data_IF_149566819111
#
_entry.id   IF_149566819111
#
_cell.length_a   1.000
_cell.length_b   1.000
_cell.length_c   1.000
_cell.angle_alpha   90.00
_cell.angle_beta   90.00
_cell.angle_gamma   90.00
#
_symmetry.space_group_name_H-M   'P 1'
#
loop_
_entity.id
_entity.type
_entity.pdbx_description
1 polymer ?
#
# COMPACT_ATOMS: atom_id res chain seq x y z
N UNK A 1 9.29 83.02 -9.21
CA UNK A 1 7.85 82.09 -8.58
C UNK A 1 8.49 81.37 -7.70
N UNK A 2 8.26 80.60 -6.28
CA UNK A 2 9.16 80.23 -5.39
C UNK A 2 8.83 78.80 -4.74
N UNK A 3 8.71 78.40 -3.95
CA UNK A 3 8.83 76.76 -3.75
C UNK A 3 8.51 75.27 -3.68
N UNK A 4 9.61 74.86 -4.07
CA UNK A 4 9.60 73.53 -3.24
C UNK A 4 9.15 73.23 -2.11
N UNK A 5 7.95 72.46 -1.59
CA UNK A 5 8.17 71.51 -0.60
C UNK A 5 7.94 70.14 -1.09
N UNK A 6 8.26 69.21 0.09
CA UNK A 6 8.89 69.26 0.78
C UNK A 6 8.64 67.59 1.22
N UNK A 7 10.29 67.24 2.33
CA UNK A 7 10.63 65.96 2.71
C UNK A 7 9.78 65.64 3.74
N UNK A 8 9.08 64.06 3.48
CA UNK A 8 9.32 63.25 4.40
C UNK A 8 8.36 61.81 4.11
N UNK A 9 8.73 60.26 4.28
CA UNK A 9 8.92 59.75 4.87
C UNK A 9 8.11 59.21 6.32
N UNK A 10 7.28 57.94 5.93
CA UNK A 10 6.96 57.06 6.92
C UNK A 10 5.29 56.18 6.09
N UNK A 11 6.29 54.88 5.97
CA UNK A 11 6.24 53.89 6.96
C UNK A 11 4.73 53.68 6.99
N UNK A 12 4.25 52.25 6.55
CA UNK A 12 3.36 50.86 7.06
C UNK A 12 2.15 50.96 7.57
N UNK A 13 1.48 50.50 6.98
CA UNK A 13 0.37 49.28 7.28
C UNK A 13 -0.96 49.95 8.32
N UNK A 14 -2.02 49.84 7.65
CA UNK A 14 -3.42 48.87 8.01
C UNK A 14 -4.39 48.50 7.48
N UNK A 15 -4.44 47.85 6.12
CA UNK A 15 -5.44 47.73 5.52
C UNK A 15 -6.36 46.26 6.14
N UNK A 16 -6.82 46.33 7.10
CA UNK A 16 -8.09 45.34 7.45
C UNK A 16 -9.40 45.68 6.29
N UNK A 17 -9.33 44.35 5.52
CA UNK A 17 -10.66 44.03 5.57
C UNK A 17 -10.53 43.27 3.70
N UNK A 18 -10.81 41.92 3.72
CA UNK A 18 -11.11 40.90 2.93
C UNK A 18 -11.40 39.71 3.14
N UNK A 19 -11.75 38.79 4.15
CA UNK A 19 -12.73 38.29 3.45
C UNK A 19 -12.69 37.03 2.90
N UNK A 20 -13.19 35.95 3.67
CA UNK A 20 -13.85 34.68 3.05
C UNK A 20 -12.98 33.63 2.14
N UNK A 21 -12.15 33.27 2.89
CA UNK A 21 -11.63 31.76 2.83
C UNK A 21 -11.40 30.93 3.35
N UNK A 22 -11.80 30.81 4.52
CA UNK A 22 -11.35 30.08 6.02
C UNK A 22 -12.52 28.99 6.25
N UNK A 23 -12.16 27.24 5.68
CA UNK A 23 -12.70 26.52 6.10
C UNK A 23 -12.28 25.46 4.89
N UNK A 24 -12.12 25.25 4.17
CA UNK A 24 -11.35 24.09 2.97
C UNK A 24 -10.41 23.70 2.72
N UNK A 25 -9.57 22.89 3.43
CA UNK A 25 -8.27 22.75 3.54
C UNK A 25 -7.07 21.50 4.37
N UNK A 26 -8.31 21.20 5.41
CA UNK A 26 -7.49 20.46 6.21
C UNK A 26 -8.21 19.34 6.24
N UNK A 27 -9.24 18.62 5.41
CA UNK A 27 -9.63 17.09 5.35
C UNK A 27 -8.95 16.21 4.42
N UNK A 28 -7.95 16.60 3.70
CA UNK A 28 -7.39 16.03 2.29
C UNK A 28 -6.27 15.53 2.70
N UNK A 29 -5.51 15.96 4.02
CA UNK A 29 -4.27 15.66 4.41
C UNK A 29 -3.65 14.59 4.76
N UNK A 30 -4.65 14.17 5.73
CA UNK A 30 -4.64 12.60 6.43
C UNK A 30 -4.90 11.37 5.35
N UNK A 31 -6.04 11.75 5.03
CA UNK A 31 -6.21 10.58 4.01
C UNK A 31 -4.91 10.41 3.17
N UNK A 32 -5.02 11.71 1.96
CA UNK A 32 -3.60 11.34 1.24
C UNK A 32 -2.26 11.06 2.00
N UNK A 33 -1.74 11.47 3.01
CA UNK A 33 -0.49 10.78 4.03
C UNK A 33 -1.21 9.53 4.29
N UNK A 34 -2.59 9.02 4.77
CA UNK A 34 -2.32 7.62 5.21
C UNK A 34 -2.31 6.45 3.68
N UNK A 35 -3.01 6.82 2.91
CA UNK A 35 -3.04 6.48 1.11
C UNK A 35 -1.58 6.50 0.95
N UNK A 36 -0.38 7.19 1.25
CA UNK A 36 0.86 7.04 0.83
C UNK A 36 1.54 6.47 1.67
N UNK A 37 1.22 6.38 2.71
CA UNK A 37 1.81 5.00 3.72
C UNK A 37 1.59 4.00 3.46
N UNK A 38 -0.03 3.63 3.10
CA UNK A 38 -0.18 2.63 2.10
C UNK A 38 0.62 2.03 1.22
N UNK A 39 0.42 2.93 -0.21
CA UNK A 39 1.76 2.60 -1.29
C UNK A 39 3.10 2.10 -1.01
N UNK A 40 3.52 2.96 0.35
CA UNK A 40 4.81 2.39 0.61
C UNK A 40 5.00 1.07 0.95
N UNK A 41 3.82 0.66 2.60
CA UNK A 41 4.09 -0.48 2.72
C UNK A 41 3.89 -1.81 1.95
N UNK A 42 2.80 -1.68 1.08
CA UNK A 42 2.74 -2.41 -0.18
C UNK A 42 3.61 -2.15 -1.30
N UNK A 43 4.69 -1.73 -1.47
CA UNK A 43 5.78 -1.42 -2.28
C UNK A 43 7.12 -2.38 -1.24
N UNK A 44 7.09 -1.97 -0.16
CA UNK A 44 7.95 -2.32 0.33
C UNK A 44 8.17 -4.30 0.24
N UNK A 45 6.55 -4.74 0.24
CA UNK A 45 6.01 -5.90 0.29
C UNK A 45 6.51 -6.35 -0.56
N UNK A 46 5.77 -5.85 -2.03
CA UNK A 46 6.17 -6.07 -3.29
C UNK A 46 7.41 -6.54 -3.63
N UNK A 47 8.71 -5.59 -2.97
CA UNK A 47 10.10 -5.77 -3.00
C UNK A 47 10.53 -7.26 -2.24
N UNK A 48 9.82 -7.81 -1.26
CA UNK A 48 10.33 -8.92 -0.54
C UNK A 48 9.64 -9.87 -0.99
N UNK A 49 7.93 -9.92 -1.80
CA UNK A 49 7.90 -10.73 -3.09
C UNK A 49 8.47 -11.05 -3.47
N UNK A 50 9.24 -10.21 -4.55
CA UNK A 50 9.94 -10.40 -5.52
C UNK A 50 11.37 -10.84 -5.40
N UNK A 51 12.05 -10.39 -4.48
CA UNK A 51 13.51 -10.89 -3.86
C UNK A 51 13.15 -12.73 -3.16
N UNK A 52 12.02 -12.73 -2.55
CA UNK A 52 11.85 -14.55 -2.42
C UNK A 52 11.37 -14.70 -3.86
N UNK A 53 11.13 -14.52 -4.46
CA UNK A 53 10.70 -15.47 -5.70
C UNK A 53 12.24 -16.19 -6.59
N UNK A 54 12.97 -14.71 -6.68
CA UNK A 54 13.63 -15.01 -7.51
C UNK A 54 14.85 -15.28 -6.30
N UNK A 55 15.16 -15.63 -5.69
CA UNK A 55 16.30 -16.32 -4.48
C UNK A 55 15.68 -17.96 -4.94
N UNK A 56 13.83 -18.43 -4.86
CA UNK A 56 13.61 -19.72 -4.93
C UNK A 56 12.20 -19.66 -5.55
N UNK A 57 12.86 -19.86 -7.13
CA UNK A 57 11.89 -19.55 -8.03
C UNK A 57 10.62 -20.48 -8.22
N UNK A 58 10.95 -21.56 -6.97
CA UNK A 58 9.40 -22.57 -6.70
C UNK A 58 8.44 -21.76 -6.18
N UNK A 59 8.83 -20.71 -5.81
CA UNK A 59 7.71 -19.84 -4.55
C UNK A 59 6.71 -19.27 -5.78
N UNK A 60 6.94 -19.10 -7.30
CA UNK A 60 6.10 -18.57 -8.49
C UNK A 60 4.64 -19.44 -8.02
N UNK A 61 4.83 -20.77 -7.57
CA UNK A 61 3.28 -21.44 -7.87
C UNK A 61 2.73 -20.84 -6.28
N UNK A 62 3.39 -20.62 -5.50
CA UNK A 62 2.74 -20.11 -4.28
C UNK A 62 2.37 -18.33 -4.50
N UNK A 63 2.81 -17.63 -5.74
CA UNK A 63 2.39 -16.21 -5.95
C UNK A 63 1.29 -16.74 -6.85
N UNK A 64 1.22 -17.71 -8.01
CA UNK A 64 0.12 -17.57 -8.44
C UNK A 64 -1.11 -18.17 -7.75
N UNK A 65 -0.74 -19.30 -6.99
CA UNK A 65 -2.04 -19.61 -5.99
C UNK A 65 -2.25 -18.78 -5.17
N UNK A 66 -1.84 -17.78 -4.62
CA UNK A 66 -2.52 -16.85 -3.65
C UNK A 66 -2.94 -15.67 -4.95
N UNK A 67 -2.96 -15.59 -5.94
CA UNK A 67 -3.73 -14.86 -6.94
C UNK A 67 -4.79 -15.06 -7.31
N UNK A 68 -4.99 -16.38 -7.71
CA UNK A 68 -6.16 -17.01 -8.21
C UNK A 68 -7.19 -17.33 -6.79
N UNK A 69 -6.72 -17.65 -5.83
CA UNK A 69 -7.28 -17.68 -4.14
C UNK A 69 -7.76 -16.52 -4.08
N UNK A 70 -6.89 -15.03 -4.44
CA UNK A 70 -7.64 -13.27 -4.52
C UNK A 70 -9.02 -13.50 -5.19
N UNK A 71 -8.53 -13.77 -6.83
CA UNK A 71 -9.55 -14.22 -7.71
C UNK A 71 -10.99 -14.83 -7.45
N UNK A 72 -10.68 -15.60 -6.84
CA UNK A 72 -11.63 -16.55 -6.35
C UNK A 72 -12.54 -16.00 -5.25
N UNK A 73 -11.89 -15.30 -4.50
CA UNK A 73 -12.60 -15.01 -2.64
C UNK A 73 -12.84 -13.36 -2.91
N UNK A 74 -11.93 -12.44 -3.95
CA UNK A 74 -12.47 -11.41 -3.90
C UNK A 74 -13.05 -11.04 -5.07
N UNK A 75 -13.53 -9.28 -4.89
CA UNK A 75 -14.47 -8.34 -5.72
C UNK A 75 -14.49 -8.93 -7.25
N UNK A 76 -14.48 -10.17 -7.20
CA UNK A 76 -14.66 -10.50 -9.28
C UNK A 76 -13.72 -9.94 -9.59
N UNK A 77 -12.07 -9.65 -8.99
CA UNK A 77 -10.93 -9.27 -9.82
C UNK A 77 -10.56 -10.32 -10.64
N UNK A 78 -9.44 -10.18 -11.81
CA UNK A 78 -8.74 -10.94 -12.30
C UNK A 78 -7.14 -11.17 -11.42
N UNK A 79 -6.95 -12.56 -11.58
CA UNK A 79 -6.14 -13.15 -11.26
C UNK A 79 -4.74 -11.98 -11.38
N UNK A 80 -4.46 -11.48 -12.40
CA UNK A 80 -3.44 -10.47 -13.13
C UNK A 80 -3.25 -9.06 -12.40
N UNK A 81 -4.65 -9.07 -12.17
CA UNK A 81 -5.03 -7.28 -11.72
C UNK A 81 -4.64 -6.64 -10.51
N UNK A 82 -3.89 -5.80 -10.33
CA UNK A 82 -3.38 -4.93 -9.54
C UNK A 82 -3.76 -5.39 -8.00
N UNK A 83 -4.68 -5.21 -7.86
CA UNK A 83 -5.15 -6.18 -6.56
C UNK A 83 -4.86 -7.15 -5.88
N UNK A 84 -5.11 -8.48 -6.56
CA UNK A 84 -4.29 -9.52 -6.50
C UNK A 84 -2.80 -9.50 -6.41
N UNK A 85 -2.08 -8.80 -7.17
CA UNK A 85 -0.70 -8.53 -6.77
C UNK A 85 -0.63 -7.91 -5.91
N UNK A 86 -1.34 -7.26 -5.17
CA UNK A 86 -1.03 -6.33 -3.96
C UNK A 86 -1.42 -7.57 -2.85
N UNK A 87 -2.92 -8.22 -2.76
CA UNK A 87 -3.02 -8.95 -2.21
C UNK A 87 -1.69 -10.26 -1.77
N UNK A 88 -1.25 -10.64 -2.64
CA UNK A 88 -0.09 -11.77 -2.58
C UNK A 88 1.45 -10.91 -1.99
N UNK A 89 1.53 -9.31 -2.59
CA UNK A 89 2.66 -9.15 -1.90
C UNK A 89 2.44 -8.66 -0.40
N UNK A 90 1.09 -8.33 0.07
CA UNK A 90 0.75 -8.70 1.62
C UNK A 90 0.97 -9.78 1.97
N UNK A 91 0.57 -10.83 1.57
CA UNK A 91 0.27 -12.18 2.22
C UNK A 91 1.98 -13.00 2.30
N UNK A 92 2.81 -12.53 1.45
CA UNK A 92 4.22 -12.66 1.34
C UNK A 92 5.34 -11.64 2.23
N UNK A 93 5.06 -10.50 2.87
CA UNK A 93 5.00 -9.87 3.43
C UNK A 93 4.64 -10.13 5.05
N UNK A 94 3.68 -10.53 5.51
CA UNK A 94 3.08 -11.12 6.57
C UNK A 94 4.04 -12.46 7.25
N UNK A 95 4.18 -13.51 6.01
CA UNK A 95 4.49 -14.45 6.23
C UNK A 95 5.88 -14.56 6.65
N UNK A 96 6.79 -13.63 5.80
CA UNK A 96 8.30 -13.23 6.20
C UNK A 96 8.45 -12.41 7.49
N UNK A 97 7.13 -11.36 8.15
CA UNK A 97 7.36 -10.92 9.33
C UNK A 97 6.75 -12.16 10.52
N UNK A 98 7.00 -13.49 10.13
CA UNK A 98 6.34 -14.64 11.35
C UNK A 98 5.07 -14.46 11.65
N UNK A 99 3.92 -13.41 11.02
CA UNK A 99 2.88 -13.35 11.93
C UNK A 99 1.80 -14.54 11.60
N UNK A 100 1.81 -15.43 10.91
CA UNK A 100 1.45 -17.06 10.79
C UNK A 100 2.84 -17.73 11.12
N UNK A 101 2.63 -18.28 12.39
CA UNK A 101 3.07 -19.10 13.58
C UNK A 101 3.35 -20.38 12.48
N UNK A 102 2.10 -20.62 11.99
CA UNK A 102 2.23 -21.98 11.27
C UNK A 102 2.26 -21.99 10.24
N UNK A 103 3.33 -20.44 9.53
CA UNK A 103 3.69 -20.38 7.63
C UNK A 103 4.73 -20.79 7.75
N UNK A 104 5.48 -21.19 8.70
CA UNK A 104 7.16 -21.58 8.20
C UNK A 104 7.25 -22.47 8.10
N UNK A 105 6.55 -23.74 9.11
CA UNK A 105 6.32 -25.11 8.77
C UNK A 105 5.66 -25.51 7.22
N UNK A 106 4.70 -25.23 6.69
CA UNK A 106 4.22 -25.47 5.62
C UNK A 106 5.10 -25.01 4.51
N UNK A 107 5.75 -23.65 4.54
CA UNK A 107 6.37 -23.18 3.56
C UNK A 107 7.94 -24.48 4.01
N UNK A 108 8.37 -24.47 4.45
CA UNK A 108 9.36 -25.69 4.67
C UNK A 108 8.88 -27.13 4.37
N UNK A 109 7.64 -27.38 4.29
CA UNK A 109 7.08 -28.45 3.63
C UNK A 109 6.95 -28.50 1.90
N UNK A 110 6.69 -27.06 1.48
CA UNK A 110 6.63 -27.01 0.30
C UNK A 110 7.75 -27.00 -0.47
N UNK A 111 9.19 -26.33 0.43
CA UNK A 111 9.99 -26.21 -0.51
C UNK A 111 11.31 -28.15 -0.51
N UNK A 112 10.50 -28.94 0.32
CA UNK A 112 10.99 -30.21 -0.05
C UNK A 112 9.93 -31.18 -0.59
N UNK A 113 8.69 -30.63 -0.85
CA UNK A 113 7.65 -31.39 -2.40
C UNK A 113 6.81 -30.33 -2.84
N UNK A 114 7.67 -29.61 -3.78
CA UNK A 114 7.24 -28.73 -4.48
C UNK A 114 5.72 -29.54 -5.21
N UNK A 115 4.47 -28.56 -5.29
CA UNK A 115 3.60 -28.82 -5.83
C UNK A 115 2.31 -28.00 -6.06
N UNK A 116 1.85 -28.06 -7.70
CA UNK A 116 0.29 -27.27 -7.14
C UNK A 116 -0.49 -27.26 -6.06
N UNK A 117 -0.72 -28.57 -5.55
CA UNK A 117 -1.56 -29.16 -3.76
C UNK A 117 -1.21 -28.29 -2.52
N UNK A 118 0.25 -28.84 -2.92
CA UNK A 118 1.22 -27.64 -1.57
C UNK A 118 1.05 -26.11 -1.66
N UNK A 119 1.15 -25.81 -2.98
CA UNK A 119 0.85 -24.20 -3.23
C UNK A 119 -0.82 -23.90 -2.12
N UNK A 120 -1.52 -24.56 -3.21
CA UNK A 120 -2.81 -24.44 -2.64
C UNK A 120 -3.18 -24.62 -1.37
N UNK A 121 -2.66 -25.14 -0.80
CA UNK A 121 -2.62 -25.59 0.72
C UNK A 121 -2.14 -24.30 1.76
N UNK A 122 -1.19 -23.38 1.06
CA UNK A 122 -0.75 -22.31 2.01
C UNK A 122 -1.98 -21.23 1.52
N UNK A 123 -2.78 -21.26 0.79
CA UNK A 123 -4.03 -19.75 0.66
C UNK A 123 -5.07 -20.65 1.44
N UNK A 124 -5.34 -21.38 2.28
CA UNK A 124 -6.39 -22.11 2.84
C UNK A 124 -7.11 -21.19 4.02
N UNK A 125 -6.18 -20.61 4.44
CA UNK A 125 -6.42 -19.91 5.63
C UNK A 125 -6.51 -18.69 5.71
N UNK A 126 -6.21 -17.99 4.49
CA UNK A 126 -6.33 -16.11 4.48
C UNK A 126 -7.06 -16.02 3.49
N UNK A 127 -8.13 -15.16 4.11
CA UNK A 127 -9.15 -14.60 3.45
C UNK A 127 -9.29 -12.90 3.26
N UNK A 128 -9.80 -12.95 2.59
CA UNK A 128 -9.79 -11.30 1.75
C UNK A 128 -9.58 -10.39 2.74
N UNK A 129 -9.72 -10.75 3.96
CA UNK A 129 -10.15 -9.65 5.30
C UNK A 129 -8.60 -9.11 5.66
N UNK A 130 -7.50 -10.00 5.29
CA UNK A 130 -6.13 -10.09 5.84
C UNK A 130 -5.64 -8.72 5.22
N UNK A 131 -5.82 -8.34 3.60
CA UNK A 131 -5.02 -7.54 2.71
C UNK A 131 -6.27 -6.65 1.90
N UNK A 132 -7.68 -6.58 1.98
CA UNK A 132 -8.12 -6.04 1.61
C UNK A 132 -8.28 -4.28 1.85
N UNK A 133 -8.22 -4.32 3.15
CA UNK A 133 -8.50 -2.88 3.42
C UNK A 133 -6.78 -2.17 3.16
N UNK A 134 -5.73 -2.64 3.34
CA UNK A 134 -4.08 -2.27 2.92
C UNK A 134 -4.58 -2.04 1.25
N UNK A 135 -5.07 -3.42 0.49
CA UNK A 135 -4.87 -2.97 -0.89
C UNK A 135 -5.94 -2.09 -1.42
N UNK A 136 -7.02 -1.79 -0.85
CA UNK A 136 -7.88 -0.32 -1.59
C UNK A 136 -7.62 0.64 -1.50
N UNK A 137 -6.72 0.92 -0.14
CA UNK A 137 -5.79 2.28 0.04
C UNK A 137 -4.60 1.99 -0.67
N UNK A 138 -4.09 1.03 -1.26
CA UNK A 138 -2.81 0.95 -2.17
C UNK A 138 -2.89 1.25 -3.31
N UNK A 139 -3.87 1.35 -4.01
CA UNK A 139 -4.52 0.61 -5.12
C UNK A 139 -5.34 1.83 -5.69
#
# INVERSE_FOLDING_TARGET
MPKVKGFALKSLWFGMSAGFIGGLSVIGGNALAADRKAQDMVGEMAQVRDSLIAKHPSLAAIDDAVRADCSAKGEAVAPDSAFCSCASAVTFGLWMAGMDPKMVDRLNAFLQAPSADAASALTAYQGPELYAPLCRKAI
#
